data_IF_243738596567
#
_entry.id   IF_243738596567
#
_cell.length_a   1.000
_cell.length_b   1.000
_cell.length_c   1.000
_cell.angle_alpha   90.00
_cell.angle_beta   90.00
_cell.angle_gamma   90.00
#
_symmetry.space_group_name_H-M   'P 1'
#
loop_
_entity.id
_entity.type
_entity.pdbx_description
1 polymer ?
#
# COMPACT_ATOMS: atom_id res chain seq x y z
N UNK A 1 -25.51 -34.53 33.03
CA UNK A 1 -23.96 -34.07 33.19
C UNK A 1 -24.02 -32.55 33.21
N UNK A 2 -24.09 -31.90 34.29
CA UNK A 2 -25.08 -30.31 34.16
C UNK A 2 -23.63 -29.64 33.96
N UNK A 3 -23.09 -29.08 32.93
CA UNK A 3 -22.20 -27.98 33.05
C UNK A 3 -22.61 -26.41 32.85
N UNK A 4 -22.57 -26.02 33.97
CA UNK A 4 -22.36 -24.45 33.96
C UNK A 4 -21.38 -23.78 33.83
N UNK A 5 -21.38 -22.77 33.00
CA UNK A 5 -20.47 -21.93 32.53
C UNK A 5 -20.10 -21.03 34.04
N UNK A 6 -18.27 -21.31 33.93
CA UNK A 6 -17.94 -20.05 34.98
C UNK A 6 -17.74 -18.68 34.82
N UNK A 7 -18.77 -18.31 35.48
CA UNK A 7 -18.38 -16.30 35.25
C UNK A 7 -17.58 -15.72 35.98
N UNK A 8 -16.41 -15.26 35.08
CA UNK A 8 -15.29 -14.39 35.57
C UNK A 8 -15.49 -13.80 35.92
N UNK A 9 -16.14 -12.44 36.16
CA UNK A 9 -16.73 -11.58 36.67
C UNK A 9 -16.74 -11.06 37.60
N UNK A 10 -17.04 -12.26 38.69
CA UNK A 10 -17.79 -12.14 40.03
C UNK A 10 -16.55 -11.33 40.94
N UNK A 11 -15.99 -10.86 40.62
CA UNK A 11 -15.10 -9.86 41.03
C UNK A 11 -14.73 -8.53 40.44
N UNK A 12 -15.87 -7.73 39.54
CA UNK A 12 -15.48 -6.54 39.22
C UNK A 12 -15.94 -5.79 40.20
N UNK A 13 -15.69 -5.96 41.05
CA UNK A 13 -16.41 -5.09 42.15
C UNK A 13 -16.41 -3.06 41.77
N UNK A 14 -17.68 -2.54 42.38
CA UNK A 14 -17.80 -0.73 41.74
C UNK A 14 -16.72 0.02 42.27
N UNK A 15 -15.49 -0.16 41.72
CA UNK A 15 -14.59 1.08 41.36
C UNK A 15 -14.08 1.56 40.17
N UNK A 16 -14.40 2.84 39.85
CA UNK A 16 -13.79 4.21 39.08
C UNK A 16 -14.26 3.74 37.91
N UNK A 17 -15.12 4.73 37.45
CA UNK A 17 -15.38 4.89 36.01
C UNK A 17 -14.24 6.31 35.81
N UNK A 18 -13.05 6.33 34.83
CA UNK A 18 -12.45 7.63 34.86
C UNK A 18 -13.51 8.24 33.61
N UNK A 19 -14.27 8.79 33.49
CA UNK A 19 -14.85 9.80 32.69
C UNK A 19 -13.04 10.56 32.47
N UNK A 20 -13.09 10.99 31.80
CA UNK A 20 -12.29 12.00 30.52
C UNK A 20 -12.22 11.55 29.20
N UNK A 21 -12.93 12.93 28.90
CA UNK A 21 -13.20 14.06 28.44
C UNK A 21 -11.97 14.37 27.89
N UNK A 22 -11.16 14.73 26.83
CA UNK A 22 -9.86 15.23 26.85
C UNK A 22 -9.28 15.17 25.48
N UNK A 23 -9.50 16.06 24.47
CA UNK A 23 -8.73 16.35 23.66
C UNK A 23 -7.89 15.62 22.68
N UNK A 24 -8.33 15.79 21.59
CA UNK A 24 -7.42 14.96 20.60
C UNK A 24 -7.55 15.55 18.87
N UNK A 25 -7.91 17.05 18.75
CA UNK A 25 -7.52 17.87 17.50
C UNK A 25 -6.29 19.37 18.10
N UNK A 26 -5.39 18.91 16.91
CA UNK A 26 -5.30 19.14 15.51
C UNK A 26 -4.05 18.08 14.51
N UNK A 27 -4.80 17.25 13.96
CA UNK A 27 -3.71 17.28 12.77
C UNK A 27 -4.21 18.07 11.62
N UNK A 28 -2.81 19.18 11.67
CA UNK A 28 -2.94 19.91 10.76
C UNK A 28 -3.21 18.94 9.29
N UNK A 29 -3.76 19.40 8.32
CA UNK A 29 -4.14 19.46 6.89
C UNK A 29 -2.88 19.90 5.98
N UNK A 30 -1.33 20.06 6.90
CA UNK A 30 -0.50 20.61 5.76
C UNK A 30 -0.18 19.54 5.01
N UNK A 31 -0.29 19.86 3.45
CA UNK A 31 0.94 19.11 2.74
C UNK A 31 0.82 17.92 2.69
N UNK A 32 -0.14 17.50 1.89
CA UNK A 32 0.10 16.59 1.19
C UNK A 32 1.17 16.86 -0.13
N UNK A 33 2.26 16.41 -0.31
CA UNK A 33 3.07 16.47 -1.32
C UNK A 33 2.33 16.17 -2.39
N UNK A 34 2.23 17.30 -3.25
CA UNK A 34 1.61 17.13 -4.76
C UNK A 34 2.92 16.21 -5.56
N UNK A 35 1.84 14.85 -5.91
CA UNK A 35 2.74 13.62 -6.32
C UNK A 35 3.46 14.06 -7.79
N UNK A 36 4.75 14.91 -7.61
CA UNK A 36 5.33 14.93 -8.78
C UNK A 36 5.37 13.58 -9.57
N UNK A 37 4.43 13.80 -10.64
CA UNK A 37 5.36 12.90 -12.02
C UNK A 37 4.66 11.68 -11.86
N UNK A 38 2.91 11.35 -11.63
CA UNK A 38 2.69 10.10 -12.05
C UNK A 38 2.28 10.54 -13.33
N UNK A 39 2.77 9.59 -14.01
CA UNK A 39 2.01 9.64 -15.83
C UNK A 39 0.84 9.53 -15.67
N UNK A 40 -0.28 10.11 -16.27
CA UNK A 40 -1.56 10.18 -17.12
C UNK A 40 -2.17 8.95 -16.30
N UNK A 41 -2.57 8.16 -15.16
CA UNK A 41 -2.88 7.33 -14.68
C UNK A 41 -3.98 6.52 -15.39
N UNK A 42 -4.98 7.51 -16.13
CA UNK A 42 -5.97 7.23 -17.20
C UNK A 42 -5.75 6.39 -18.39
N UNK A 43 -4.16 7.01 -18.72
CA UNK A 43 -3.89 6.18 -20.10
C UNK A 43 -2.68 5.09 -20.13
N UNK A 44 -2.49 4.70 -18.97
CA UNK A 44 -2.00 3.40 -18.75
C UNK A 44 -2.69 2.28 -18.57
N UNK A 45 -3.63 2.74 -17.47
CA UNK A 45 -4.71 2.12 -17.61
C UNK A 45 -5.29 1.35 -19.04
N UNK A 46 -5.53 2.62 -19.95
CA UNK A 46 -5.88 2.19 -21.08
C UNK A 46 -4.73 1.20 -21.82
N UNK A 47 -3.66 1.57 -21.62
CA UNK A 47 -2.45 1.39 -22.58
C UNK A 47 -2.60 -0.28 -21.57
N UNK A 48 -2.73 -0.85 -20.51
CA UNK A 48 -2.88 -1.81 -20.17
C UNK A 48 -4.13 -3.00 -20.80
N UNK A 49 -5.04 -2.17 -20.82
CA UNK A 49 -6.53 -3.27 -21.62
C UNK A 49 -5.86 -3.03 -23.29
N UNK A 50 -5.31 -2.31 -23.73
CA UNK A 50 -5.58 -2.32 -25.27
C UNK A 50 -4.92 -3.03 -26.13
N UNK A 51 -3.66 -4.17 -25.24
CA UNK A 51 -3.74 -4.88 -25.58
C UNK A 51 -1.90 -5.76 -25.14
N UNK A 52 -1.38 -6.55 -25.63
CA UNK A 52 -0.27 -7.47 -25.17
C UNK A 52 0.69 -6.52 -25.14
N UNK A 53 1.56 -6.75 -24.39
CA UNK A 53 3.06 -5.75 -24.14
C UNK A 53 4.12 -6.30 -25.63
N UNK A 54 4.56 -5.56 -26.12
CA UNK A 54 5.46 -5.99 -26.98
C UNK A 54 6.88 -5.58 -26.76
N UNK A 55 7.28 -4.93 -25.74
CA UNK A 55 8.73 -4.28 -24.92
C UNK A 55 8.83 -5.18 -23.80
N UNK A 56 10.31 -5.06 -23.22
CA UNK A 56 10.00 -5.61 -21.94
C UNK A 56 9.67 -4.27 -21.00
N UNK A 57 10.06 -3.11 -21.58
CA UNK A 57 9.76 -1.79 -20.97
C UNK A 57 8.08 -1.62 -20.66
N UNK A 58 7.52 -1.89 -22.19
CA UNK A 58 6.18 -1.90 -21.56
C UNK A 58 5.62 -2.92 -20.43
N UNK A 59 6.19 -4.24 -20.84
CA UNK A 59 5.80 -4.80 -19.37
C UNK A 59 6.19 -4.67 -18.09
N UNK A 60 7.15 -4.07 -17.66
CA UNK A 60 7.68 -3.22 -16.51
C UNK A 60 7.07 -2.11 -15.68
N UNK A 61 6.86 -1.22 -17.13
CA UNK A 61 5.56 -0.03 -16.47
C UNK A 61 4.39 -0.81 -16.21
N UNK A 62 3.93 -1.68 -16.65
CA UNK A 62 2.85 -2.12 -16.13
C UNK A 62 2.20 -3.07 -14.98
N UNK A 63 3.61 -3.76 -14.64
CA UNK A 63 4.22 -4.53 -13.43
C UNK A 63 4.08 -3.28 -12.29
N UNK A 64 4.74 -2.07 -12.72
CA UNK A 64 5.42 -1.14 -11.61
C UNK A 64 4.00 -0.58 -11.25
N UNK A 65 3.39 -0.37 -12.42
CA UNK A 65 2.25 0.26 -12.09
C UNK A 65 1.14 -0.16 -11.38
N UNK A 66 1.02 -1.72 -11.38
CA UNK A 66 -0.16 -2.27 -10.57
C UNK A 66 0.33 -2.50 -8.60
N UNK A 67 2.00 -2.84 -9.28
CA UNK A 67 2.75 -2.70 -7.91
C UNK A 67 2.31 -1.51 -7.20
N UNK A 68 2.29 -0.43 -7.79
CA UNK A 68 2.52 0.76 -7.24
C UNK A 68 0.74 0.80 -6.56
N UNK A 69 -0.37 0.44 -6.95
CA UNK A 69 -1.73 0.74 -6.93
C UNK A 69 -2.03 -0.65 -5.88
N UNK A 70 -1.32 -1.55 -6.19
CA UNK A 70 -1.82 -2.56 -5.13
C UNK A 70 -1.06 -2.17 -3.34
N UNK A 71 0.32 -1.41 -3.53
CA UNK A 71 0.55 -1.11 -2.38
C UNK A 71 -0.49 0.67 -1.67
N UNK A 72 -1.05 0.78 -1.89
CA UNK A 72 -2.10 1.44 -1.48
C UNK A 72 -3.52 0.60 -1.34
N UNK A 73 -3.70 -0.51 -1.16
CA UNK A 73 -4.53 -1.40 -0.83
C UNK A 73 -4.20 -1.21 0.61
N UNK A 74 -5.27 -1.68 1.56
CA UNK A 74 -5.38 -2.53 3.11
C UNK A 74 -4.68 -3.85 2.94
N UNK A 75 -4.68 -4.27 1.85
CA UNK A 75 -3.75 -5.66 1.90
C UNK A 75 -2.36 -5.82 1.93
N UNK A 76 -1.86 -4.01 1.11
CA UNK A 76 -0.04 -4.21 1.38
C UNK A 76 0.09 -3.50 2.14
N UNK A 77 -0.67 -3.35 3.22
CA UNK A 77 -0.02 -2.45 4.26
C UNK A 77 0.91 -3.30 5.49
N UNK A 78 0.98 -4.52 5.46
CA UNK A 78 1.60 -5.24 6.14
C UNK A 78 3.14 -4.73 5.72
N UNK A 79 3.96 -5.34 6.64
CA UNK A 79 5.85 -4.66 6.60
C UNK A 79 6.45 -5.63 5.93
N UNK A 80 5.81 -6.59 5.44
CA UNK A 80 6.80 -7.24 4.93
C UNK A 80 6.36 -7.63 3.38
N UNK A 81 5.13 -7.38 3.00
CA UNK A 81 4.18 -6.70 1.62
C UNK A 81 4.92 -5.24 1.36
N UNK A 82 5.27 -4.81 2.20
CA UNK A 82 5.54 -3.44 1.77
C UNK A 82 6.75 -3.41 1.34
N UNK A 83 7.88 -4.04 1.84
CA UNK A 83 9.22 -4.21 2.07
C UNK A 83 9.52 -5.37 0.04
N UNK A 84 8.63 -6.41 0.55
CA UNK A 84 8.80 -6.99 -0.92
C UNK A 84 8.26 -6.00 -2.07
N UNK A 85 7.40 -4.76 -2.11
CA UNK A 85 6.70 -4.51 -2.97
C UNK A 85 7.87 -3.05 -3.41
N UNK A 86 8.51 -2.67 -2.59
CA UNK A 86 9.47 -1.41 -2.51
C UNK A 86 10.89 -2.38 -3.43
N UNK A 87 11.11 -3.59 -3.05
CA UNK A 87 12.56 -4.56 -3.62
C UNK A 87 12.20 -4.68 -5.00
N UNK A 88 10.89 -5.15 -5.44
CA UNK A 88 10.68 -5.37 -6.67
C UNK A 88 10.28 -4.39 -7.34
N UNK A 89 10.05 -3.36 -7.42
CA UNK A 89 9.86 -1.87 -7.43
C UNK A 89 11.54 -1.43 -8.02
N UNK A 90 12.15 -1.21 -7.25
CA UNK A 90 13.88 -1.35 -7.00
C UNK A 90 14.18 -1.76 -8.24
N UNK A 91 14.13 -3.21 -8.09
CA UNK A 91 14.93 -4.65 -9.08
C UNK A 91 14.53 -3.74 -10.47
N UNK A 92 12.56 -3.56 -10.71
CA UNK A 92 12.64 -3.08 -12.48
C UNK A 92 12.69 -1.88 -12.54
N UNK A 93 13.32 -0.89 -11.81
CA UNK A 93 14.06 0.65 -12.33
C UNK A 93 15.35 0.34 -12.58
N UNK A 94 15.80 -0.60 -11.80
CA UNK A 94 17.68 -1.25 -12.49
C UNK A 94 17.53 -1.79 -13.92
N UNK A 95 16.36 -2.87 -13.93
CA UNK A 95 16.40 -3.31 -15.17
C UNK A 95 16.05 -2.29 -16.40
N UNK A 96 14.89 -1.51 -15.86
CA UNK A 96 15.11 -0.60 -17.15
C UNK A 96 16.06 0.27 -17.68
N UNK A 97 16.99 0.66 -16.94
CA UNK A 97 17.90 1.57 -17.00
C UNK A 97 18.70 0.74 -17.85
N UNK A 98 19.17 -0.57 -17.38
CA UNK A 98 19.85 -1.51 -18.54
C UNK A 98 19.34 -1.63 -19.92
N UNK A 99 18.22 -2.05 -20.20
CA UNK A 99 17.59 -2.38 -21.28
C UNK A 99 17.05 -0.88 -22.26
N UNK A 100 17.11 0.39 -21.86
CA UNK A 100 17.02 1.95 -22.38
C UNK A 100 18.60 1.54 -23.05
N UNK A 101 19.57 1.39 -22.14
CA UNK A 101 21.24 1.72 -22.57
C UNK A 101 21.17 1.08 -23.70
N UNK A 102 20.59 -0.52 -23.92
CA UNK A 102 21.05 -1.36 -24.87
C UNK A 102 20.41 -1.15 -26.09
N UNK A 103 19.22 -0.20 -26.16
CA UNK A 103 18.81 0.34 -27.08
C UNK A 103 19.12 1.54 -27.79
N UNK A 104 19.81 1.89 -26.70
CA UNK A 104 20.89 3.01 -26.99
C UNK A 104 22.04 3.07 -27.17
N UNK A 105 22.41 1.73 -27.53
CA UNK A 105 23.68 1.28 -27.68
C UNK A 105 23.55 0.92 -29.65
#
# INVERSE_FOLDING_TARGET
MTGDPIDLDARRTAAEKPRIAGRGRPADRASRPAQAGHPDTAQIDAQLLAGPARTWIEVTEKCRFLLERYAETGAAQDARTRKLIARALGDIARLNRREVAKHDA
#
